data_IF_223262160672
#
_entry.id   IF_223262160672
#
_cell.length_a   1.000
_cell.length_b   1.000
_cell.length_c   1.000
_cell.angle_alpha   90.00
_cell.angle_beta   90.00
_cell.angle_gamma   90.00
#
_symmetry.space_group_name_H-M   'P 1'
#
loop_
_entity.id
_entity.type
_entity.pdbx_description
1 polymer ?
#
# COMPACT_ATOMS: atom_id res chain seq x y z
N UNK A 1 16.82 -13.02 -12.80
CA UNK A 1 17.07 -12.15 -11.91
C UNK A 1 17.97 -11.50 -11.73
N UNK A 2 17.73 -10.08 -11.53
CA UNK A 2 19.18 -9.24 -11.53
C UNK A 2 19.54 -9.02 -9.69
N UNK A 3 20.32 -9.77 -9.37
CA UNK A 3 20.86 -9.00 -7.84
C UNK A 3 20.70 -7.90 -7.90
N UNK A 4 19.96 -6.73 -6.64
CA UNK A 4 20.96 -5.87 -5.97
C UNK A 4 21.44 -5.68 -5.03
N UNK A 5 22.57 -5.04 -4.82
CA UNK A 5 23.22 -5.02 -3.42
C UNK A 5 22.65 -5.12 -2.10
N UNK A 6 20.80 -4.38 -2.25
CA UNK A 6 20.32 -4.01 -1.14
C UNK A 6 19.03 -5.29 -0.23
N UNK A 7 19.39 -6.79 -0.93
CA UNK A 7 18.83 -7.46 -0.31
C UNK A 7 17.28 -8.12 -0.62
N UNK A 8 16.99 -7.52 -2.08
CA UNK A 8 15.69 -7.24 -2.75
C UNK A 8 16.03 -8.15 -3.81
N UNK A 9 16.15 -9.69 -3.97
CA UNK A 9 16.04 -9.92 -5.16
C UNK A 9 15.04 -9.66 -6.45
N UNK A 10 13.80 -9.22 -6.49
CA UNK A 10 12.98 -8.91 -7.62
C UNK A 10 12.44 -7.35 -7.21
N UNK A 11 12.12 -7.00 -8.38
CA UNK A 11 10.81 -5.60 -8.44
C UNK A 11 9.86 -5.65 -9.19
N UNK A 12 8.96 -5.02 -8.55
CA UNK A 12 7.42 -4.81 -9.33
C UNK A 12 7.85 -3.63 -10.07
N UNK A 13 7.39 -3.25 -11.45
CA UNK A 13 7.49 -2.44 -12.49
C UNK A 13 6.27 -2.30 -12.20
N UNK A 14 5.44 -0.70 -12.50
CA UNK A 14 4.32 -0.29 -12.60
C UNK A 14 4.72 0.98 -14.01
N UNK A 15 4.43 0.62 -15.45
CA UNK A 15 4.49 1.95 -15.88
C UNK A 15 3.98 2.96 -15.72
N UNK A 16 4.57 4.58 -16.19
CA UNK A 16 3.28 5.10 -15.80
C UNK A 16 2.74 5.29 -16.81
N UNK A 17 0.89 5.16 -16.84
CA UNK A 17 0.45 5.39 -18.05
C UNK A 17 0.34 7.15 -17.88
N UNK A 18 0.36 7.91 -19.59
CA UNK A 18 0.70 8.88 -19.97
C UNK A 18 -0.16 9.95 -19.42
N UNK A 19 0.34 11.28 -19.56
CA UNK A 19 -0.21 13.04 -19.17
C UNK A 19 -1.33 13.16 -17.98
N UNK A 20 -2.07 12.31 -17.70
CA UNK A 20 -2.82 12.63 -16.12
C UNK A 20 -2.35 12.33 -15.19
N UNK A 21 -1.10 12.63 -15.14
CA UNK A 21 -0.55 12.74 -13.37
C UNK A 21 -1.70 13.85 -12.47
N UNK A 22 -1.93 12.54 -11.42
CA UNK A 22 -2.31 13.61 -10.40
C UNK A 22 -3.85 13.17 -10.07
N UNK A 23 -4.31 11.96 -10.73
CA UNK A 23 -5.69 11.36 -10.24
C UNK A 23 -5.69 9.90 -10.09
N UNK A 24 -5.82 9.44 -9.33
CA UNK A 24 -5.75 7.94 -8.88
C UNK A 24 -7.42 7.92 -8.46
N UNK A 25 -7.97 7.19 -8.57
CA UNK A 25 -9.15 6.31 -7.98
C UNK A 25 -8.81 5.40 -6.61
N UNK A 26 -9.45 5.18 -5.99
CA UNK A 26 -9.62 4.15 -4.70
C UNK A 26 -9.35 2.94 -5.09
N UNK A 27 -10.60 2.42 -6.28
CA UNK A 27 -9.92 0.96 -6.66
C UNK A 27 -8.87 0.63 -7.50
N UNK A 28 -8.18 2.04 -7.99
CA UNK A 28 -6.98 1.43 -8.73
C UNK A 28 -5.54 1.64 -7.75
N UNK A 29 -6.02 2.29 -6.92
CA UNK A 29 -5.15 2.48 -5.21
C UNK A 29 -4.76 0.93 -5.16
N UNK A 30 -6.15 0.26 -4.41
CA UNK A 30 -5.87 -1.16 -4.12
C UNK A 30 -5.77 -1.79 -5.06
N UNK A 31 -5.64 -1.65 -6.52
CA UNK A 31 -5.29 -2.49 -7.46
C UNK A 31 -3.65 -2.69 -7.68
N UNK A 32 -3.18 -1.67 -7.42
CA UNK A 32 -1.37 -1.22 -6.80
C UNK A 32 -0.82 -1.99 -6.10
N UNK A 33 -2.09 -1.66 -4.69
CA UNK A 33 -1.21 -2.51 -3.34
C UNK A 33 -1.48 -4.36 -3.55
N UNK A 34 -2.80 -4.75 -4.31
CA UNK A 34 -2.64 -6.31 -3.92
C UNK A 34 -1.36 -6.45 -5.42
N UNK A 35 -1.38 -5.89 -6.40
CA UNK A 35 0.06 -6.10 -7.50
C UNK A 35 1.31 -5.92 -6.55
N UNK A 36 1.82 -4.77 -5.45
CA UNK A 36 3.00 -5.06 -4.32
C UNK A 36 2.96 -5.80 -3.80
N UNK A 37 1.92 -6.83 -3.15
CA UNK A 37 1.97 -7.60 -2.43
C UNK A 37 1.38 -8.91 -2.69
N UNK A 38 1.54 -9.16 -4.23
CA UNK A 38 1.35 -10.26 -5.22
C UNK A 38 2.34 -10.99 -4.79
N UNK A 39 3.69 -10.22 -4.93
CA UNK A 39 5.28 -10.98 -4.47
C UNK A 39 5.20 -12.26 -3.37
N UNK A 40 5.12 -10.98 -2.06
CA UNK A 40 5.01 -12.07 -0.84
C UNK A 40 3.50 -12.55 -0.67
N UNK A 41 2.27 -12.73 -1.40
CA UNK A 41 1.23 -14.12 -1.50
C UNK A 41 1.60 -15.00 -2.27
N UNK A 42 2.45 -14.71 -3.13
CA UNK A 42 3.00 -16.03 -4.51
C UNK A 42 4.18 -16.71 -3.63
N UNK A 43 4.94 -16.06 -2.88
CA UNK A 43 6.05 -16.78 -1.94
C UNK A 43 4.75 -17.54 -1.19
N UNK A 44 3.67 -17.12 0.04
CA UNK A 44 3.40 -17.69 1.12
C UNK A 44 2.18 -18.83 0.30
N UNK A 45 1.83 -19.01 -0.88
CA UNK A 45 1.04 -20.38 -1.41
C UNK A 45 2.15 -21.57 -1.94
N UNK A 46 3.41 -20.74 -2.52
CA UNK A 46 4.71 -21.66 -3.07
C UNK A 46 5.28 -22.38 -2.14
N UNK A 47 5.62 -21.59 -1.30
CA UNK A 47 6.89 -22.09 0.42
C UNK A 47 5.83 -22.48 1.44
N UNK A 48 4.70 -22.69 1.00
CA UNK A 48 3.75 -23.63 2.16
C UNK A 48 3.55 -23.01 3.51
N UNK A 49 3.56 -21.42 3.38
CA UNK A 49 3.16 -20.45 4.26
C UNK A 49 4.48 -20.39 4.70
N UNK A 50 5.26 -20.43 4.11
CA UNK A 50 6.73 -19.48 4.40
C UNK A 50 6.71 -18.45 3.25
N UNK A 51 7.69 -17.45 4.29
CA UNK A 51 8.03 -15.96 3.83
C UNK A 51 8.70 -15.92 3.26
N UNK A 52 9.32 -15.03 2.67
CA UNK A 52 11.41 -14.59 2.60
C UNK A 52 10.93 -12.65 2.86
N UNK A 53 12.48 -12.33 2.91
CA UNK A 53 12.68 -11.43 2.98
C UNK A 53 12.78 -10.20 1.64
N UNK A 54 12.56 -10.80 0.77
CA UNK A 54 12.67 -10.46 -0.77
C UNK A 54 11.43 -9.38 -1.07
N UNK A 55 10.58 -9.32 -0.40
CA UNK A 55 9.52 -8.69 -0.47
C UNK A 55 8.84 -7.45 0.58
N UNK A 56 10.24 -6.71 0.85
CA UNK A 56 10.90 -5.70 1.73
C UNK A 56 10.38 -4.57 0.80
N UNK A 57 10.86 -4.36 -0.30
CA UNK A 57 11.12 -3.06 -0.64
C UNK A 57 9.25 -2.73 -0.87
N UNK A 58 8.42 -3.86 -1.85
CA UNK A 58 7.30 -3.86 -2.06
C UNK A 58 5.89 -3.61 -0.99
N UNK A 59 6.64 -4.00 0.37
CA UNK A 59 5.98 -4.07 1.38
C UNK A 59 6.30 -2.93 2.16
N UNK A 60 7.61 -1.61 1.65
CA UNK A 60 7.66 -0.46 2.43
C UNK A 60 6.10 0.23 1.02
N UNK A 61 6.89 -0.06 -0.29
CA UNK A 61 5.78 0.84 -1.01
C UNK A 61 4.58 0.61 -0.69
N UNK A 62 3.65 -0.34 -0.43
CA UNK A 62 2.71 -0.59 -0.25
C UNK A 62 2.08 0.17 1.14
N UNK A 63 2.72 0.11 2.11
CA UNK A 63 2.41 0.76 3.49
C UNK A 63 2.80 2.59 3.03
N UNK A 64 3.32 3.50 2.28
CA UNK A 64 3.63 4.24 2.15
C UNK A 64 2.90 4.52 1.23
N UNK A 65 2.11 3.96 0.36
CA UNK A 65 0.56 4.11 -0.26
C UNK A 65 -0.80 3.82 -0.09
N UNK A 66 -0.40 3.41 1.14
CA UNK A 66 -1.96 3.02 1.92
C UNK A 66 -1.93 3.95 3.24
N UNK A 67 -0.84 4.77 3.34
CA UNK A 67 -0.72 6.02 4.69
C UNK A 67 -1.18 6.97 4.04
N UNK A 68 -0.79 7.18 2.65
CA UNK A 68 -1.07 8.10 1.96
C UNK A 68 -2.48 8.29 1.34
N UNK A 69 -3.11 7.38 1.19
CA UNK A 69 -4.34 6.98 0.76
C UNK A 69 -4.80 7.45 2.06
N UNK A 70 -4.95 7.14 3.38
CA UNK A 70 -5.91 7.62 4.55
C UNK A 70 -5.47 8.61 4.91
N UNK A 71 -4.35 9.16 5.16
CA UNK A 71 -4.09 10.51 5.94
C UNK A 71 -4.06 11.66 5.38
N UNK A 72 -3.71 11.41 3.75
CA UNK A 72 -3.00 12.35 3.30
C UNK A 72 -4.66 12.75 2.17
N UNK A 73 -4.60 12.10 1.52
CA UNK A 73 -5.97 11.94 0.37
C UNK A 73 -7.08 11.62 1.18
N UNK A 74 -7.43 11.97 2.37
CA UNK A 74 -8.71 10.83 2.95
C UNK A 74 -9.99 10.32 2.20
N UNK A 75 -9.22 9.03 2.12
CA UNK A 75 -10.22 8.04 1.14
C UNK A 75 -10.37 6.87 1.86
N UNK A 76 -10.44 7.07 2.87
CA UNK A 76 -11.10 6.16 4.34
C UNK A 76 -12.61 6.85 4.30
N UNK A 77 -13.58 5.95 4.34
CA UNK A 77 -14.61 6.07 4.56
C UNK A 77 -14.78 6.31 6.50
N UNK A 78 -14.31 6.21 6.65
CA UNK A 78 -13.73 6.24 8.73
C UNK A 78 -13.75 7.60 9.04
N UNK A 79 -12.76 8.15 8.52
CA UNK A 79 -11.85 9.56 8.46
C UNK A 79 -12.68 10.55 7.47
N UNK A 80 -12.89 9.99 6.54
CA UNK A 80 -13.51 11.06 5.76
C UNK A 80 -12.40 11.96 4.84
N UNK A 81 -12.90 12.70 4.23
CA UNK A 81 -11.94 13.63 3.19
C UNK A 81 -11.56 15.19 3.86
N UNK A 82 -10.46 14.30 4.65
CA UNK A 82 -9.62 15.10 5.96
C UNK A 82 -8.01 14.83 5.23
N UNK A 83 -7.12 15.95 5.31
CA UNK A 83 -5.67 15.83 5.01
C UNK A 83 -5.45 15.54 6.70
N UNK A 84 -4.70 14.96 7.27
CA UNK A 84 -4.34 14.69 8.79
C UNK A 84 -3.14 15.65 8.91
N UNK A 85 -2.35 15.88 7.71
CA UNK A 85 -0.98 16.33 7.63
C UNK A 85 -1.31 18.10 7.98
N UNK A 86 -2.15 18.64 7.45
CA UNK A 86 -3.06 19.90 7.18
C UNK A 86 -3.54 20.20 8.56
N UNK A 87 -4.51 19.09 9.37
CA UNK A 87 -4.81 19.73 10.45
C UNK A 87 -3.82 19.85 11.60
N UNK A 88 -3.17 18.67 11.52
CA UNK A 88 -2.15 18.61 12.48
C UNK A 88 -0.81 19.86 12.77
N UNK A 89 -0.49 20.47 11.22
CA UNK A 89 0.48 21.64 11.05
C UNK A 89 -0.82 22.95 11.40
N UNK A 90 -1.85 22.85 12.02
CA UNK A 90 -2.93 24.23 12.14
C UNK A 90 -3.29 24.45 11.15
N UNK A 91 -3.50 24.09 10.40
CA UNK A 91 -4.51 24.69 9.09
C UNK A 91 -4.45 26.09 9.09
N UNK A 92 -3.89 27.06 7.86
CA UNK A 92 -4.61 28.61 7.97
C UNK A 92 -5.47 28.45 7.60
N UNK A 93 -6.38 28.92 8.57
CA UNK A 93 -7.47 29.60 8.62
C UNK A 93 -6.99 31.07 8.23
N UNK A 94 -8.50 31.73 7.63
CA UNK A 94 -8.07 33.50 6.80
C UNK A 94 -7.95 34.74 7.31
N UNK A 95 -7.90 33.98 8.82
CA UNK A 95 -7.91 35.03 9.98
C UNK A 95 -6.25 35.07 10.71
N UNK A 96 -5.62 33.98 10.90
CA UNK A 96 -4.29 34.02 11.08
C UNK A 96 -3.85 33.09 12.43
N UNK A 97 -4.99 32.20 12.62
CA UNK A 97 -5.37 31.69 14.40
C UNK A 97 -5.01 30.23 14.11
N UNK A 98 -3.84 29.84 14.65
CA UNK A 98 -3.62 28.56 14.51
C UNK A 98 -4.45 27.37 15.77
N UNK A 99 -5.30 26.29 14.86
CA UNK A 99 -6.26 25.44 16.14
C UNK A 99 -5.68 24.60 16.18
N UNK A 100 -4.80 24.51 17.30
CA UNK A 100 -4.47 23.57 18.20
C UNK A 100 -5.04 21.72 18.34
N UNK A 101 -4.82 21.20 18.03
CA UNK A 101 -5.90 19.82 17.70
C UNK A 101 -5.29 18.72 18.97
N UNK A 102 -4.54 19.35 19.96
CA UNK A 102 -3.64 18.91 20.70
C UNK A 102 -4.07 17.59 21.28
N UNK A 103 -5.27 17.00 21.19
CA UNK A 103 -6.09 16.39 22.47
C UNK A 103 -6.55 14.93 21.61
N UNK A 104 -7.10 15.35 20.60
CA UNK A 104 -7.50 14.44 19.64
C UNK A 104 -6.33 13.70 18.68
N UNK A 105 -5.53 14.20 18.73
CA UNK A 105 -4.40 13.75 17.58
C UNK A 105 -3.65 12.00 18.09
N UNK A 106 -3.62 11.82 19.33
CA UNK A 106 -3.34 10.43 19.84
C UNK A 106 -4.02 9.18 18.88
N UNK A 107 -5.61 9.84 19.23
CA UNK A 107 -6.91 8.71 18.77
C UNK A 107 -6.61 8.50 17.08
N UNK A 108 -6.58 9.98 16.23
CA UNK A 108 -6.97 9.66 15.16
C UNK A 108 -5.60 9.23 14.66
N UNK A 109 -4.39 9.50 15.11
CA UNK A 109 -3.16 8.27 14.67
C UNK A 109 -3.95 7.25 14.70
N UNK A 110 -4.05 6.64 15.75
CA UNK A 110 -4.02 4.86 16.08
C UNK A 110 -5.70 4.71 15.04
N UNK A 111 -6.61 5.87 14.89
CA UNK A 111 -7.54 5.62 13.86
C UNK A 111 -6.61 5.26 12.55
N UNK A 112 -5.60 6.09 11.90
CA UNK A 112 -4.92 6.05 11.01
C UNK A 112 -4.36 4.63 10.80
N UNK A 113 -3.69 4.27 11.37
CA UNK A 113 -2.77 3.24 11.74
C UNK A 113 -3.50 1.65 11.47
N UNK A 114 -5.39 1.78 12.31
CA UNK A 114 -6.04 0.73 11.84
C UNK A 114 -6.38 0.73 10.74
N UNK A 115 -6.88 1.58 10.37
CA UNK A 115 -6.88 1.93 8.85
C UNK A 115 -6.48 1.56 7.62
N UNK A 116 -4.86 1.59 7.87
CA UNK A 116 -3.65 1.31 7.06
C UNK A 116 -3.56 -0.11 6.77
N UNK A 117 -3.58 -0.51 8.19
CA UNK A 117 -3.63 -2.06 8.34
C UNK A 117 -4.79 -2.78 7.11
N UNK A 118 -6.02 -1.93 7.75
CA UNK A 118 -7.28 -2.89 7.33
C UNK A 118 -6.62 -2.73 5.27
N UNK A 119 -6.49 -1.95 5.73
CA UNK A 119 -6.66 -1.45 3.79
C UNK A 119 -5.57 -2.87 2.81
N UNK A 120 -4.28 -2.61 4.07
CA UNK A 120 -3.11 -3.61 3.40
C UNK A 120 -3.71 -5.06 3.50
N UNK A 121 -4.32 -5.42 4.57
CA UNK A 121 -5.00 -6.98 4.98
C UNK A 121 -5.75 -7.20 3.78
N UNK A 122 -6.71 -6.09 3.29
CA UNK A 122 -7.99 -6.75 2.20
C UNK A 122 -7.12 -6.88 1.05
N UNK A 123 -6.13 -5.98 0.78
CA UNK A 123 -4.99 -6.23 -0.28
C UNK A 123 -4.48 -7.48 -0.48
N UNK A 124 -4.24 -8.05 0.55
CA UNK A 124 -2.91 -9.02 0.81
C UNK A 124 -4.10 -10.66 0.33
N UNK A 125 -5.46 -10.39 1.35
CA UNK A 125 -6.27 -11.36 0.79
C UNK A 125 -6.77 -11.30 -0.50
N UNK A 126 -7.00 -10.11 -1.32
CA UNK A 126 -7.26 -10.20 -2.74
C UNK A 126 -5.70 -10.91 -3.52
N UNK A 127 -4.85 -10.59 -3.37
CA UNK A 127 -3.86 -11.15 -3.93
C UNK A 127 -3.45 -12.78 -3.43
N UNK A 128 -3.81 -13.13 -2.11
CA UNK A 128 -3.67 -14.70 -2.03
C UNK A 128 -4.61 -15.46 -3.09
N UNK A 129 -5.76 -14.78 -3.05
CA UNK A 129 -7.43 -15.01 -3.91
C UNK A 129 -6.75 -15.12 -4.96
N UNK A 130 -6.37 -14.32 -5.58
CA UNK A 130 -5.81 -14.40 -7.31
C UNK A 130 -4.66 -15.12 -7.23
N UNK A 131 -3.56 -15.33 -6.64
CA UNK A 131 -2.26 -16.38 -6.51
C UNK A 131 -3.24 -17.89 -6.81
N UNK A 132 -4.09 -18.44 -5.58
CA UNK A 132 -4.49 -19.48 -5.66
C UNK A 132 -5.46 -19.87 -6.69
N UNK A 133 -5.95 -18.86 -7.26
CA UNK A 133 -7.09 -19.22 -8.67
C UNK A 133 -6.34 -19.02 -10.07
N UNK A 134 -4.56 -19.18 -9.55
CA UNK A 134 -4.24 -19.36 -11.06
C UNK A 134 -2.73 -20.02 -11.23
N UNK A 135 -2.40 -21.39 -10.51
CA UNK A 135 -1.78 -21.64 -9.71
C UNK A 135 -0.43 -22.17 -10.92
N UNK A 136 -1.34 -22.49 -12.56
CA UNK A 136 -0.35 -22.41 -13.41
C UNK A 136 0.85 -21.51 -14.05
N UNK A 137 0.25 -20.31 -13.84
CA UNK A 137 0.35 -18.98 -14.37
C UNK A 137 2.21 -18.62 -13.62
N UNK A 138 1.49 -18.92 -12.06
CA UNK A 138 2.66 -18.58 -11.60
C UNK A 138 3.82 -19.57 -11.07
N UNK A 139 3.49 -20.93 -11.81
CA UNK A 139 4.63 -21.84 -11.81
C UNK A 139 5.24 -21.78 -13.14
N UNK A 140 4.39 -21.35 -14.56
CA UNK A 140 4.83 -20.93 -15.48
C UNK A 140 6.22 -19.71 -15.71
N UNK A 141 5.58 -19.08 -15.48
CA UNK A 141 6.42 -17.95 -15.18
C UNK A 141 7.63 -17.70 -14.14
N UNK A 142 8.00 -18.67 -13.30
CA UNK A 142 8.79 -19.15 -12.39
C UNK A 142 10.22 -19.93 -13.17
N UNK A 143 9.40 -21.32 -13.85
CA UNK A 143 9.91 -21.72 -14.67
C UNK A 143 10.83 -21.05 -16.01
N UNK A 144 10.18 -19.77 -16.22
CA UNK A 144 11.02 -19.23 -17.29
C UNK A 144 11.91 -17.79 -17.27
N UNK A 145 11.78 -18.01 -15.61
CA UNK A 145 12.78 -16.76 -14.95
C UNK A 145 13.98 -17.49 -14.57
N UNK A 146 14.43 -18.53 -14.51
CA UNK A 146 16.14 -19.74 -14.19
C UNK A 146 16.19 -20.06 -15.71
#
# INVERSE_FOLDING_TARGET
ILPRSGGALGFTYIPPTNEDRYLLFIDELRGRLVTLLGGRAAEEIVYSGRVSTGALDDIRRATDMAYKAIAEYGLSQTIGPVSISTLTNGGMDESGGSVSFGRDQGQLVDLVQKEVRALLQSAMEVSLSIVRANPTVVEGLGAQLE
#
